data_IF_572840210033
#
_entry.id   IF_572840210033
#
_cell.length_a   1.000
_cell.length_b   1.000
_cell.length_c   1.000
_cell.angle_alpha   90.00
_cell.angle_beta   90.00
_cell.angle_gamma   90.00
#
_symmetry.space_group_name_H-M   'P 1'
#
loop_
_entity.id
_entity.type
_entity.pdbx_description
1 polymer ?
#
# COMPACT_ATOMS: atom_id res chain seq x y z
N UNK A 1 18.47 -33.94 2.27
CA UNK A 1 17.15 -33.58 3.59
C UNK A 1 16.94 -32.07 3.68
N UNK A 2 15.96 -31.59 3.79
CA UNK A 2 15.25 -30.47 3.35
C UNK A 2 15.30 -30.24 5.31
N UNK A 3 15.91 -29.18 6.00
CA UNK A 3 15.25 -28.24 6.90
C UNK A 3 15.15 -27.32 7.09
N UNK A 4 13.72 -27.21 7.06
CA UNK A 4 12.98 -25.20 7.15
C UNK A 4 13.03 -25.30 8.70
N UNK A 5 13.46 -23.59 8.88
CA UNK A 5 13.48 -22.92 10.37
C UNK A 5 12.65 -21.95 10.51
N UNK A 6 11.23 -21.97 10.94
CA UNK A 6 10.39 -20.61 10.39
C UNK A 6 10.20 -19.69 11.35
N UNK A 7 9.80 -18.58 11.87
CA UNK A 7 9.59 -17.89 12.63
C UNK A 7 10.68 -17.33 13.94
N UNK A 8 12.32 -18.14 13.34
CA UNK A 8 13.27 -18.07 14.39
C UNK A 8 13.78 -16.36 15.27
N UNK A 9 13.12 -15.60 14.11
CA UNK A 9 13.62 -14.25 14.50
C UNK A 9 12.95 -13.70 15.97
N UNK A 10 11.46 -13.86 16.09
CA UNK A 10 10.35 -13.66 16.78
C UNK A 10 10.46 -14.65 17.88
N UNK A 11 11.26 -16.28 17.76
CA UNK A 11 11.68 -16.76 19.39
C UNK A 11 12.76 -16.01 19.50
N UNK A 12 13.86 -15.58 18.99
CA UNK A 12 15.54 -15.20 19.27
C UNK A 12 14.65 -13.93 20.44
N UNK A 13 14.17 -13.13 19.87
CA UNK A 13 13.35 -11.36 20.51
C UNK A 13 12.76 -11.94 22.06
N UNK A 14 12.14 -13.27 22.03
CA UNK A 14 11.09 -13.60 22.85
C UNK A 14 12.09 -14.32 23.85
N UNK A 15 13.08 -14.79 23.22
CA UNK A 15 14.39 -15.48 24.30
C UNK A 15 14.93 -14.92 25.01
N UNK A 16 15.71 -13.71 24.84
CA UNK A 16 15.79 -12.92 25.62
C UNK A 16 15.32 -12.17 26.93
N UNK A 17 14.32 -12.46 26.76
CA UNK A 17 13.39 -12.37 28.46
C UNK A 17 13.56 -12.98 28.95
N UNK A 18 14.80 -14.32 28.57
CA UNK A 18 14.23 -15.86 29.66
C UNK A 18 15.54 -15.98 30.16
N UNK A 19 16.30 -15.90 31.41
CA UNK A 19 17.08 -15.71 31.88
C UNK A 19 17.66 -17.15 32.25
N UNK A 20 18.56 -17.86 31.50
CA UNK A 20 19.35 -19.13 32.13
C UNK A 20 20.81 -18.42 32.65
N UNK A 21 21.02 -18.97 33.90
CA UNK A 21 22.13 -18.98 34.34
C UNK A 21 22.83 -17.44 34.70
N UNK A 22 24.01 -17.19 33.62
CA UNK A 22 24.53 -15.86 33.97
C UNK A 22 24.33 -15.29 32.13
N UNK A 23 23.27 -15.95 31.47
CA UNK A 23 22.63 -15.60 30.31
C UNK A 23 21.25 -15.91 30.20
N UNK A 24 20.95 -15.83 28.78
CA UNK A 24 19.26 -15.65 28.36
C UNK A 24 19.21 -16.88 27.01
N UNK A 25 17.93 -17.34 27.30
CA UNK A 25 17.80 -18.42 26.20
C UNK A 25 17.99 -17.92 24.62
N UNK A 26 18.23 -16.41 24.15
CA UNK A 26 18.74 -16.39 23.09
C UNK A 26 20.26 -16.43 22.67
N UNK A 27 21.49 -16.03 23.79
CA UNK A 27 22.55 -16.79 23.35
C UNK A 27 22.63 -18.01 23.80
N UNK A 28 21.96 -19.43 24.12
CA UNK A 28 21.90 -20.56 24.17
C UNK A 28 21.40 -21.13 23.03
N UNK A 29 20.16 -20.72 22.25
CA UNK A 29 19.97 -20.91 21.46
C UNK A 29 20.60 -20.54 20.18
N UNK A 30 21.74 -19.23 19.70
CA UNK A 30 22.57 -18.91 18.76
C UNK A 30 23.37 -19.34 18.87
N UNK A 31 24.16 -19.87 19.74
CA UNK A 31 25.39 -21.10 20.06
C UNK A 31 24.92 -22.63 19.67
N UNK A 32 23.56 -22.84 19.69
CA UNK A 32 22.87 -24.32 18.96
C UNK A 32 22.72 -24.04 17.60
N UNK A 33 22.71 -23.44 17.44
CA UNK A 33 22.44 -22.33 15.55
C UNK A 33 23.90 -22.83 15.46
N UNK A 34 24.66 -22.05 15.91
CA UNK A 34 26.08 -21.84 15.40
C UNK A 34 26.53 -23.29 15.53
N UNK A 35 26.37 -24.37 15.65
CA UNK A 35 26.59 -25.93 16.18
C UNK A 35 26.16 -26.43 14.77
N UNK A 36 24.59 -26.38 14.72
CA UNK A 36 24.12 -27.08 13.73
C UNK A 36 24.43 -26.29 12.33
N UNK A 37 24.73 -25.33 12.24
CA UNK A 37 25.16 -24.59 10.94
C UNK A 37 27.00 -25.04 10.51
N UNK A 38 27.64 -25.38 11.24
CA UNK A 38 28.90 -26.34 11.45
C UNK A 38 28.78 -27.48 11.27
N UNK A 39 27.97 -28.20 11.85
CA UNK A 39 27.96 -29.68 11.31
C UNK A 39 27.30 -30.05 10.12
N UNK A 40 25.93 -28.97 9.22
CA UNK A 40 25.76 -29.17 8.27
C UNK A 40 26.82 -28.42 7.23
N UNK A 41 27.76 -27.63 7.90
CA UNK A 41 29.13 -27.70 6.82
C UNK A 41 29.85 -28.15 6.16
N UNK A 42 30.04 -29.42 6.75
CA UNK A 42 30.56 -30.85 6.52
C UNK A 42 30.27 -31.06 5.67
N UNK A 43 31.08 -32.17 5.15
CA UNK A 43 31.39 -33.35 3.98
C UNK A 43 30.43 -34.11 3.99
N UNK A 44 30.49 -35.09 5.45
CA UNK A 44 29.37 -36.16 5.70
C UNK A 44 27.99 -35.64 5.53
N UNK A 45 27.57 -34.14 5.81
CA UNK A 45 26.31 -33.76 5.45
C UNK A 45 26.14 -33.08 4.36
N UNK A 46 26.53 -33.08 3.30
CA UNK A 46 26.30 -32.15 1.68
C UNK A 46 25.22 -32.55 1.17
N UNK A 47 24.42 -33.89 1.58
CA UNK A 47 22.88 -33.70 0.64
C UNK A 47 22.11 -32.67 1.90
N UNK A 48 22.36 -32.47 2.92
CA UNK A 48 21.40 -31.54 3.92
C UNK A 48 21.31 -30.16 3.19
N UNK A 49 20.06 -29.50 2.89
CA UNK A 49 20.33 -28.40 3.15
C UNK A 49 19.31 -27.77 4.18
N UNK A 50 19.41 -26.48 4.88
CA UNK A 50 18.88 -25.36 5.88
C UNK A 50 18.27 -24.20 5.20
N UNK A 51 17.23 -24.01 5.30
CA UNK A 51 16.15 -23.34 5.27
C UNK A 51 15.96 -22.32 5.69
N UNK A 52 16.31 -20.76 6.59
CA UNK A 52 15.90 -20.22 7.14
C UNK A 52 14.80 -19.29 6.75
N UNK A 53 13.48 -18.70 7.50
CA UNK A 53 13.21 -17.30 7.16
C UNK A 53 13.92 -16.16 8.04
N UNK A 54 13.98 -14.99 7.89
CA UNK A 54 13.91 -13.93 8.08
C UNK A 54 13.15 -13.00 8.21
N UNK A 55 12.76 -12.03 9.16
CA UNK A 55 11.58 -11.67 9.15
C UNK A 55 12.02 -10.25 10.01
N UNK A 56 13.25 -9.38 9.36
CA UNK A 56 13.88 -8.21 9.59
C UNK A 56 12.61 -6.73 9.63
N UNK A 57 12.26 -7.02 9.25
CA UNK A 57 11.29 -5.78 9.17
C UNK A 57 10.34 -5.68 10.45
N UNK A 58 9.86 -6.64 10.98
CA UNK A 58 9.18 -7.17 11.88
C UNK A 58 10.08 -7.12 13.17
N UNK A 59 10.71 -7.72 13.38
CA UNK A 59 11.75 -8.57 14.52
C UNK A 59 12.94 -8.22 14.26
N UNK A 60 13.44 -6.97 14.45
CA UNK A 60 14.93 -6.32 14.05
C UNK A 60 16.06 -6.88 15.06
N UNK A 61 15.61 -6.91 16.25
CA UNK A 61 16.61 -7.64 17.59
C UNK A 61 17.14 -8.70 17.05
N UNK A 62 15.66 -9.72 16.76
CA UNK A 62 16.19 -11.40 16.67
C UNK A 62 16.77 -11.77 15.16
N UNK A 63 16.53 -10.68 14.32
CA UNK A 63 17.19 -10.94 12.63
C UNK A 63 18.44 -10.32 13.42
N UNK A 64 18.70 -9.54 13.76
CA UNK A 64 19.88 -9.59 14.04
C UNK A 64 20.88 -9.87 14.99
N UNK A 65 20.38 -11.12 15.90
CA UNK A 65 20.84 -12.05 16.40
C UNK A 65 20.80 -13.31 15.37
N UNK A 66 20.23 -13.53 14.82
CA UNK A 66 20.25 -14.05 13.53
C UNK A 66 21.35 -14.39 12.84
N UNK A 67 21.49 -13.10 12.27
CA UNK A 67 22.56 -12.62 11.11
C UNK A 67 24.01 -12.62 11.88
N UNK A 68 24.30 -12.31 13.12
CA UNK A 68 25.39 -12.30 13.79
C UNK A 68 26.22 -13.87 13.84
N UNK A 69 24.80 -14.83 14.21
CA UNK A 69 25.89 -16.08 14.56
C UNK A 69 25.65 -16.35 13.08
N UNK A 70 25.36 -16.13 11.87
CA UNK A 70 25.63 -16.84 10.58
C UNK A 70 27.40 -15.73 10.39
N UNK A 71 27.44 -14.56 10.71
CA UNK A 71 28.79 -13.95 10.08
C UNK A 71 29.95 -14.77 11.15
N UNK A 72 29.59 -15.39 12.20
CA UNK A 72 30.80 -15.75 13.10
C UNK A 72 31.00 -17.26 11.72
N UNK A 73 29.95 -17.69 11.66
CA UNK A 73 30.19 -19.45 11.22
C UNK A 73 30.87 -18.95 9.37
N UNK A 74 30.66 -18.31 8.55
CA UNK A 74 30.99 -17.59 7.56
C UNK A 74 32.74 -17.32 7.92
N UNK A 75 33.01 -16.56 8.48
CA UNK A 75 34.49 -16.41 8.99
C UNK A 75 35.12 -18.01 9.39
N UNK A 76 34.64 -18.61 10.27
CA UNK A 76 34.74 -20.12 10.37
C UNK A 76 35.19 -21.19 9.26
N UNK A 77 33.89 -20.66 8.74
CA UNK A 77 33.83 -22.19 7.24
C UNK A 77 34.22 -21.60 5.98
N UNK A 78 34.13 -20.38 5.75
CA UNK A 78 34.52 -19.85 4.06
C UNK A 78 33.22 -20.30 3.61
N UNK A 79 32.56 -21.05 3.71
CA UNK A 79 31.24 -20.96 2.82
C UNK A 79 30.20 -19.76 3.40
N UNK A 80 29.32 -19.45 1.90
CA UNK A 80 28.74 -18.54 2.01
C UNK A 80 27.05 -19.20 1.85
N UNK A 81 25.86 -18.30 3.09
CA UNK A 81 24.82 -18.49 2.92
C UNK A 81 24.43 -17.72 1.56
N UNK A 82 23.08 -18.30 0.74
CA UNK A 82 22.77 -17.86 -0.49
C UNK A 82 21.06 -16.92 0.90
N UNK A 83 21.17 -15.55 0.21
CA UNK A 83 19.98 -15.11 0.75
C UNK A 83 19.06 -14.95 -0.60
N UNK A 84 17.87 -15.48 -0.03
CA UNK A 84 16.98 -15.29 -1.41
C UNK A 84 15.75 -14.64 -0.36
N UNK A 85 15.46 -13.08 -1.26
CA UNK A 85 14.16 -12.90 -1.05
C UNK A 85 13.50 -12.54 -2.15
N UNK A 86 12.18 -13.63 -1.46
CA UNK A 86 11.40 -14.45 -2.77
C UNK A 86 10.47 -13.51 -3.30
N UNK A 87 10.27 -11.92 -2.66
CA UNK A 87 9.49 -10.51 -3.17
C UNK A 87 10.58 -9.55 -2.84
N UNK A 88 11.72 -9.83 -3.07
CA UNK A 88 12.45 -8.46 -3.51
C UNK A 88 12.06 -7.21 -3.84
N UNK A 89 13.21 -6.45 -3.61
CA UNK A 89 12.80 -5.14 -4.91
C UNK A 89 12.35 -4.97 -5.74
N UNK A 90 11.62 -6.24 -6.42
CA UNK A 90 10.34 -6.42 -7.58
C UNK A 90 9.24 -6.23 -7.00
N UNK A 91 8.64 -4.84 -7.03
CA UNK A 91 7.50 -4.77 -6.74
C UNK A 91 6.45 -5.70 -7.47
N UNK A 92 6.95 -5.94 -8.43
CA UNK A 92 6.27 -6.90 -9.72
C UNK A 92 5.84 -7.92 -9.52
N UNK A 93 6.56 -8.70 -8.93
CA UNK A 93 6.39 -10.50 -8.00
C UNK A 93 5.13 -10.20 -7.18
N UNK A 94 4.82 -9.36 -6.29
CA UNK A 94 3.30 -9.31 -5.49
C UNK A 94 2.13 -9.25 -6.25
N UNK A 95 1.80 -8.43 -7.66
CA UNK A 95 1.42 -8.59 -8.23
C UNK A 95 1.04 -9.27 -9.11
N UNK A 96 2.07 -10.43 -9.09
CA UNK A 96 1.99 -12.10 -9.97
C UNK A 96 0.94 -13.01 -9.32
N UNK A 97 1.76 -12.51 -7.58
CA UNK A 97 0.76 -12.94 -6.57
C UNK A 97 -0.43 -12.89 -6.21
N UNK A 98 -0.99 -11.33 -6.45
CA UNK A 98 -2.37 -10.74 -6.32
C UNK A 98 -3.22 -11.65 -7.53
N UNK A 99 -2.85 -11.64 -8.66
CA UNK A 99 -3.51 -11.98 -9.72
C UNK A 99 -3.90 -14.00 -9.56
N UNK A 100 -2.90 -14.93 -9.67
CA UNK A 100 -2.95 -15.98 -9.22
C UNK A 100 -4.17 -15.93 -7.88
N UNK A 101 -4.09 -15.33 -7.18
CA UNK A 101 -4.81 -15.63 -5.92
C UNK A 101 -6.08 -15.24 -5.80
N UNK A 102 -6.30 -13.98 -6.75
CA UNK A 102 -7.48 -13.38 -6.36
C UNK A 102 -8.75 -13.43 -7.47
N UNK A 103 -7.87 -13.77 -8.82
CA UNK A 103 -8.62 -13.87 -10.01
C UNK A 103 -8.38 -15.69 -10.41
N UNK A 104 -9.50 -16.11 -11.12
CA UNK A 104 -9.20 -17.29 -11.60
C UNK A 104 -8.90 -17.35 -13.14
N UNK A 105 -9.30 -17.05 -13.59
CA UNK A 105 -9.66 -16.14 -15.13
C UNK A 105 -9.03 -14.41 -15.76
N UNK A 106 -8.08 -14.13 -16.10
CA UNK A 106 -7.95 -12.95 -16.71
C UNK A 106 -8.44 -13.23 -17.80
N UNK A 107 -8.50 -11.91 -18.66
CA UNK A 107 -8.71 -11.61 -20.33
C UNK A 107 -7.02 -11.87 -20.65
N UNK A 108 -7.38 -11.97 -22.33
CA UNK A 108 -6.17 -12.45 -23.14
C UNK A 108 -5.38 -10.92 -23.16
N UNK A 109 -4.28 -11.58 -23.74
CA UNK A 109 -3.43 -10.33 -24.33
C UNK A 109 -3.85 -9.05 -25.00
N UNK A 110 -4.57 -9.25 -25.91
CA UNK A 110 -5.32 -8.39 -27.15
C UNK A 110 -6.51 -7.97 -26.16
N UNK A 111 -7.05 -8.47 -25.26
CA UNK A 111 -8.14 -7.64 -24.92
C UNK A 111 -7.43 -6.55 -23.81
N UNK A 112 -6.26 -6.94 -22.83
CA UNK A 112 -5.68 -6.30 -21.88
C UNK A 112 -5.17 -4.93 -22.64
N UNK A 113 -4.55 -4.97 -24.02
CA UNK A 113 -3.92 -4.18 -24.98
C UNK A 113 -4.89 -3.36 -25.32
N UNK A 114 -6.32 -3.68 -25.51
CA UNK A 114 -7.27 -2.99 -25.94
C UNK A 114 -7.77 -2.14 -25.01
N UNK A 115 -7.83 -2.02 -23.65
CA UNK A 115 -7.88 -1.27 -22.35
C UNK A 115 -6.73 -0.53 -22.20
N UNK A 116 -5.51 -0.98 -22.09
CA UNK A 116 -4.68 -0.12 -22.18
C UNK A 116 -4.52 1.31 -23.12
N UNK A 117 -5.11 1.34 -24.17
CA UNK A 117 -4.70 1.52 -24.90
C UNK A 117 -5.92 3.05 -25.04
N UNK A 118 -7.29 2.27 -24.29
CA UNK A 118 -8.39 3.64 -23.88
C UNK A 118 -8.12 4.72 -22.77
N UNK A 119 -7.08 3.90 -21.88
CA UNK A 119 -6.88 4.11 -20.84
C UNK A 119 -5.61 5.72 -20.59
N UNK A 120 -4.85 4.91 -21.88
CA UNK A 120 -3.91 5.78 -22.91
C UNK A 120 -4.73 7.02 -23.52
N UNK A 121 -5.37 6.87 -24.20
CA UNK A 121 -6.06 7.93 -25.04
C UNK A 121 -7.20 9.38 -23.84
N UNK A 122 -7.60 8.39 -22.89
CA UNK A 122 -8.14 9.36 -21.42
C UNK A 122 -7.25 10.14 -20.92
N UNK A 123 -5.91 9.74 -20.85
CA UNK A 123 -4.88 10.40 -20.00
C UNK A 123 -4.39 11.47 -21.22
N UNK A 124 -3.96 10.95 -22.31
CA UNK A 124 -3.67 12.38 -23.47
C UNK A 124 -4.77 13.29 -23.64
N UNK A 125 -5.83 12.70 -23.16
CA UNK A 125 -7.05 14.35 -23.42
C UNK A 125 -6.47 14.84 -21.87
N UNK A 126 -6.54 14.46 -20.87
CA UNK A 126 -5.84 15.16 -19.57
C UNK A 126 -5.24 16.12 -19.55
N UNK A 127 -4.22 15.67 -20.20
CA UNK A 127 -2.63 16.12 -20.91
C UNK A 127 -2.68 17.02 -22.09
N UNK A 128 -3.58 17.27 -22.69
CA UNK A 128 -3.88 18.10 -23.52
C UNK A 128 -4.62 19.56 -23.24
N UNK A 129 -5.50 19.25 -21.94
CA UNK A 129 -6.14 19.92 -20.94
C UNK A 129 -5.34 20.65 -19.78
N UNK A 130 -4.16 20.46 -20.35
CA UNK A 130 -3.47 20.89 -18.75
C UNK A 130 -3.84 20.30 -17.45
N UNK A 131 -4.03 19.26 -17.38
CA UNK A 131 -4.68 19.06 -16.34
C UNK A 131 -3.90 18.08 -15.73
N UNK A 132 -3.31 16.91 -16.47
CA UNK A 132 -2.32 15.82 -15.73
C UNK A 132 -0.80 16.40 -16.81
N UNK A 133 0.21 15.57 -15.94
CA UNK A 133 1.54 15.84 -16.49
C UNK A 133 1.96 14.25 -16.18
N UNK A 134 1.09 13.16 -16.13
CA UNK A 134 1.75 12.08 -16.41
C UNK A 134 1.86 11.58 -17.70
N UNK A 135 2.77 10.71 -18.11
CA UNK A 135 3.19 9.84 -19.13
C UNK A 135 2.33 9.15 -19.94
N UNK A 136 1.35 9.44 -20.90
CA UNK A 136 0.39 8.30 -21.70
C UNK A 136 1.25 7.17 -22.07
N UNK A 137 2.17 6.77 -22.65
CA UNK A 137 3.30 5.73 -23.10
C UNK A 137 3.25 4.71 -21.36
N UNK A 138 4.03 5.27 -20.45
CA UNK A 138 4.47 4.86 -19.17
C UNK A 138 3.19 4.40 -18.19
N UNK A 139 1.90 5.02 -18.61
CA UNK A 139 0.67 4.35 -18.24
C UNK A 139 0.13 3.14 -18.73
N UNK A 140 0.19 3.17 -20.10
CA UNK A 140 -0.12 2.22 -21.02
C UNK A 140 0.61 0.78 -21.16
N UNK A 141 1.90 1.15 -20.91
CA UNK A 141 2.91 -0.18 -20.39
C UNK A 141 2.73 -0.63 -19.31
N UNK A 142 2.21 0.15 -17.99
CA UNK A 142 2.27 0.31 -16.95
C UNK A 142 0.89 -0.91 -16.60
N UNK A 143 0.27 -0.82 -17.62
CA UNK A 143 -1.62 -1.09 -17.27
C UNK A 143 -1.15 -2.66 -17.48
N UNK A 144 -0.51 -3.07 -18.58
CA UNK A 144 -0.12 -4.63 -19.53
C UNK A 144 0.44 -4.87 -17.95
N UNK A 145 1.66 -4.50 -17.18
CA UNK A 145 2.56 -5.31 -16.55
C UNK A 145 1.07 -5.30 -15.26
N UNK A 146 0.38 -4.46 -14.91
CA UNK A 146 -0.03 -4.31 -13.60
C UNK A 146 -1.71 -5.24 -13.60
N UNK A 147 -2.30 -5.44 -15.05
CA UNK A 147 -3.46 -5.84 -14.86
C UNK A 147 -3.96 -6.89 -14.31
N UNK A 148 -4.94 -6.58 -13.54
CA UNK A 148 -6.41 -5.91 -13.85
C UNK A 148 -6.53 -5.01 -12.51
N UNK A 149 -4.95 -4.67 -12.20
CA UNK A 149 -4.69 -3.25 -11.52
C UNK A 149 -4.21 -2.18 -12.25
N UNK A 150 -4.51 -0.80 -11.10
CA UNK A 150 -3.83 0.42 -12.08
C UNK A 150 -2.77 0.44 -11.58
N UNK A 151 -1.66 0.60 -12.10
CA UNK A 151 -0.64 1.07 -12.03
C UNK A 151 -0.14 2.13 -10.79
N UNK A 152 -0.94 3.01 -10.70
CA UNK A 152 -0.91 3.70 -9.10
C UNK A 152 -1.01 2.99 -8.30
N UNK A 153 -1.55 2.07 -8.23
CA UNK A 153 -1.84 1.20 -6.99
C UNK A 153 -0.62 0.83 -6.41
N UNK A 154 0.51 0.35 -7.55
CA UNK A 154 1.81 -0.32 -7.06
C UNK A 154 2.87 1.10 -6.56
N UNK A 155 2.43 2.20 -7.03
CA UNK A 155 2.97 3.27 -6.84
C UNK A 155 2.95 3.86 -5.25
N UNK A 156 1.89 3.53 -5.04
CA UNK A 156 1.08 4.37 -3.70
C UNK A 156 1.36 3.46 -2.74
N UNK A 157 1.24 1.83 -2.89
CA UNK A 157 1.29 0.95 -1.57
C UNK A 157 2.63 1.02 -1.74
N UNK A 158 3.93 1.17 -2.46
CA UNK A 158 5.31 1.27 -2.07
C UNK A 158 5.65 2.23 -1.16
N UNK A 159 4.78 3.37 -1.20
CA UNK A 159 5.27 4.35 0.00
C UNK A 159 5.23 3.73 1.17
N UNK A 160 4.13 3.09 1.85
CA UNK A 160 3.91 2.34 3.16
C UNK A 160 4.19 1.72 3.17
N UNK A 161 4.75 0.35 2.57
CA UNK A 161 5.18 -1.31 2.16
C UNK A 161 6.62 -1.46 3.39
N UNK A 162 6.90 -0.50 3.95
CA UNK A 162 8.01 -0.38 5.43
C UNK A 162 7.21 0.25 6.38
N UNK A 163 5.85 0.43 6.87
CA UNK A 163 4.82 0.87 8.04
C UNK A 163 5.23 -0.24 8.91
N UNK A 164 5.37 0.22 10.51
CA UNK A 164 5.92 -0.85 10.95
C UNK A 164 4.38 -1.27 11.93
N UNK A 165 4.42 -2.86 11.21
CA UNK A 165 3.49 -3.74 11.87
C UNK A 165 2.68 -3.99 10.06
N UNK A 166 3.08 -3.20 8.99
CA UNK A 166 2.12 -3.21 8.10
C UNK A 166 2.65 -4.87 7.48
N UNK A 167 3.52 -5.03 7.89
CA UNK A 167 3.79 -6.91 7.39
C UNK A 167 4.02 -6.95 5.80
N UNK A 168 4.59 -5.77 4.76
CA UNK A 168 4.99 -5.65 3.56
C UNK A 168 3.97 -6.15 2.82
N UNK A 169 4.25 -7.65 2.07
CA UNK A 169 3.57 -8.38 0.86
C UNK A 169 2.31 -9.07 1.65
N UNK A 170 2.51 -9.45 3.15
CA UNK A 170 1.48 -9.78 3.75
C UNK A 170 0.22 -9.15 3.54
N UNK A 171 0.27 -7.61 4.34
CA UNK A 171 -0.15 -6.75 4.73
C UNK A 171 -1.29 -6.14 3.48
N UNK A 172 -0.57 -6.47 2.48
CA UNK A 172 -0.78 -5.81 0.82
C UNK A 172 -1.71 -7.08 0.03
N UNK A 173 -1.35 -8.14 0.59
CA UNK A 173 -2.06 -9.33 -0.31
C UNK A 173 -3.22 -9.27 0.78
N UNK A 174 -3.75 -8.58 2.20
CA UNK A 174 -4.72 -8.79 2.57
C UNK A 174 -5.50 -7.21 2.52
N UNK A 175 -5.02 -6.06 2.27
CA UNK A 175 -5.93 -5.06 1.67
C UNK A 175 -6.36 -5.17 0.65
N UNK A 176 -5.92 -5.59 -0.56
CA UNK A 176 -6.05 -6.46 -2.07
C UNK A 176 -7.32 -7.04 -1.82
N UNK A 177 -7.54 -8.24 -1.12
CA UNK A 177 -7.99 -9.50 -0.46
C UNK A 177 -9.57 -8.63 -0.62
N UNK A 178 -9.46 -7.83 0.71
CA UNK A 178 -10.86 -6.87 1.27
C UNK A 178 -11.07 -6.14 0.21
N UNK A 179 -10.28 -5.47 -0.58
CA UNK A 179 -11.09 -4.50 -1.57
C UNK A 179 -12.11 -5.25 -3.26
N UNK A 180 -10.72 -6.13 -3.11
CA UNK A 180 -11.41 -6.99 -4.29
C UNK A 180 -12.61 -7.64 -4.13
N UNK A 181 -12.97 -8.47 -2.56
CA UNK A 181 -14.03 -9.02 -2.26
C UNK A 181 -15.05 -7.85 -2.39
N UNK A 182 -15.27 -6.72 -1.03
CA UNK A 182 -16.04 -5.60 -1.80
C UNK A 182 -16.65 -5.51 -3.43
N UNK A 183 -15.74 -5.23 -4.17
CA UNK A 183 -15.93 -4.54 -5.56
C UNK A 183 -16.70 -6.13 -5.63
N UNK A 184 -16.55 -7.47 -5.69
CA UNK A 184 -17.44 -8.78 -6.30
C UNK A 184 -18.39 -8.86 -5.08
N UNK A 185 -18.83 -7.99 -3.75
CA UNK A 185 -20.25 -8.56 -3.76
C UNK A 185 -21.10 -8.21 -4.09
N UNK A 186 -22.27 -8.31 -3.22
CA UNK A 186 -23.46 -7.96 -4.48
C UNK A 186 -24.08 -8.66 -5.74
N UNK A 187 -23.54 -9.78 -6.06
CA UNK A 187 -23.11 -10.56 -7.64
C UNK A 187 -22.34 -9.41 -8.74
N UNK A 188 -21.31 -8.85 -7.95
CA UNK A 188 -19.93 -8.49 -8.83
C UNK A 188 -20.91 -6.87 -9.22
N UNK A 189 -21.81 -6.28 -8.80
CA UNK A 189 -22.14 -4.81 -9.13
C UNK A 189 -21.30 -4.17 -9.29
N UNK A 190 -20.39 -4.04 -8.59
CA UNK A 190 -18.91 -3.07 -8.34
C UNK A 190 -17.76 -3.09 -9.21
N UNK A 191 -18.31 -4.10 -10.19
CA UNK A 191 -17.14 -4.33 -11.14
C UNK A 191 -17.48 -4.24 -12.99
N UNK A 192 -18.74 -4.63 -12.71
CA UNK A 192 -19.66 -4.91 -14.47
C UNK A 192 -19.20 -3.61 -15.18
N UNK A 193 -19.26 -2.31 -14.73
CA UNK A 193 -18.40 -1.27 -15.80
C UNK A 193 -17.29 -0.68 -15.34
N UNK A 194 -16.36 -1.68 -14.59
CA UNK A 194 -14.79 -1.29 -14.13
C UNK A 194 -14.15 -2.01 -15.49
N UNK A 195 -13.10 -1.35 -16.08
CA UNK A 195 -11.95 -1.98 -16.64
C UNK A 195 -10.59 -2.59 -15.67
N UNK A 196 -9.95 -1.47 -14.79
CA UNK A 196 -9.17 -1.10 -13.83
C UNK A 196 -9.88 -1.64 -12.20
N UNK A 197 -8.98 -1.93 -11.53
CA UNK A 197 -9.05 -1.85 -9.60
C UNK A 197 -8.26 -0.66 -10.00
N UNK A 198 -8.70 0.43 -9.18
CA UNK A 198 -7.65 1.77 -8.63
C UNK A 198 -7.96 1.80 -6.96
N UNK A 199 -6.64 2.12 -6.82
CA UNK A 199 -6.97 2.59 -5.37
C UNK A 199 -7.67 3.33 -4.33
N UNK A 200 -8.47 3.98 -5.42
CA UNK A 200 -9.88 4.41 -4.82
C UNK A 200 -10.92 3.93 -4.59
N UNK A 201 -11.04 2.63 -5.11
CA UNK A 201 -12.14 1.72 -5.53
C UNK A 201 -12.47 0.84 -3.79
N UNK A 202 -11.23 1.08 -2.55
CA UNK A 202 -11.92 1.19 -1.19
C UNK A 202 -13.35 1.60 -1.05
N UNK A 203 -14.05 0.74 -0.69
CA UNK A 203 -15.14 1.30 0.56
C UNK A 203 -14.43 1.28 2.27
N UNK A 204 -14.07 2.82 2.34
CA UNK A 204 -13.78 3.21 3.57
C UNK A 204 -15.12 3.42 4.63
N UNK A 205 -16.51 2.90 4.20
CA UNK A 205 -17.66 2.43 5.03
C UNK A 205 -17.47 1.49 5.35
N UNK A 206 -17.33 0.23 4.97
CA UNK A 206 -17.50 -0.84 5.03
C UNK A 206 -15.92 -0.52 6.41
N UNK A 207 -16.39 -2.08 7.28
CA UNK A 207 -15.93 -2.20 8.70
C UNK A 207 -14.49 -2.72 8.32
N UNK A 208 -14.34 -3.70 7.56
CA UNK A 208 -13.35 -4.49 7.37
C UNK A 208 -12.14 -3.96 6.96
N UNK A 209 -12.51 -2.94 5.84
CA UNK A 209 -11.63 -1.96 5.03
C UNK A 209 -10.91 -0.98 5.87
N UNK A 210 -11.62 -0.51 6.99
CA UNK A 210 -11.43 1.01 7.99
C UNK A 210 -11.14 -0.11 9.01
N UNK A 211 -10.89 -0.83 9.34
CA UNK A 211 -10.04 -1.71 10.36
C UNK A 211 -8.66 -2.22 9.69
N UNK A 212 -8.36 -2.23 8.39
CA UNK A 212 -7.52 -2.76 7.83
C UNK A 212 -6.73 -1.22 7.33
N UNK A 213 -7.24 -0.07 7.53
CA UNK A 213 -6.45 1.02 6.74
C UNK A 213 -6.18 1.71 8.22
N UNK A 214 -6.83 1.34 9.28
CA UNK A 214 -6.65 1.81 10.46
C UNK A 214 -5.47 1.03 11.22
N UNK A 215 -5.09 0.08 10.69
CA UNK A 215 -3.73 -0.30 11.49
C UNK A 215 -2.59 -0.08 10.80
N UNK A 216 -2.80 0.34 9.66
CA UNK A 216 -1.67 1.08 8.53
C UNK A 216 -1.61 2.91 9.54
N UNK A 217 -2.31 3.37 9.43
CA UNK A 217 -1.90 4.51 10.45
C UNK A 217 -3.34 5.07 11.27
N UNK A 218 -3.17 4.62 12.29
CA UNK A 218 -4.83 4.71 13.14
C UNK A 218 -4.91 5.89 13.69
N UNK A 219 -3.72 7.08 13.34
CA UNK A 219 -3.99 8.52 13.43
C UNK A 219 -4.99 9.65 12.53
N UNK A 220 -5.23 8.54 11.68
CA UNK A 220 -6.32 9.42 10.48
C UNK A 220 -7.45 8.73 10.39
N UNK A 221 -8.04 8.09 11.20
CA UNK A 221 -9.46 7.85 11.56
C UNK A 221 -9.89 8.86 11.84
N UNK A 222 -10.27 9.87 12.20
CA UNK A 222 -10.54 11.44 12.51
C UNK A 222 -10.82 11.98 10.62
N UNK A 223 -9.92 12.33 9.79
CA UNK A 223 -9.28 12.55 8.76
C UNK A 223 -10.47 11.79 7.95
N UNK A 224 -10.41 10.34 8.24
CA UNK A 224 -11.39 9.50 7.10
C UNK A 224 -12.83 10.02 7.60
N UNK A 225 -13.02 9.70 8.80
CA UNK A 225 -14.78 10.09 9.28
C UNK A 225 -15.10 11.58 9.02
N UNK A 226 -14.50 12.50 9.04
CA UNK A 226 -14.79 13.93 8.70
C UNK A 226 -15.11 14.23 6.90
N UNK A 227 -13.65 14.43 6.50
CA UNK A 227 -13.56 14.60 4.96
C UNK A 227 -13.81 13.08 4.08
N UNK A 228 -13.66 12.05 4.13
CA UNK A 228 -13.77 11.44 2.81
C UNK A 228 -15.08 10.40 3.02
N UNK A 229 -15.14 9.56 4.35
CA UNK A 229 -15.95 8.57 4.57
C UNK A 229 -16.93 8.94 5.69
N UNK A 230 -18.27 8.37 5.85
CA UNK A 230 -19.10 8.54 7.23
C UNK A 230 -20.36 8.23 7.27
N UNK A 231 -20.57 7.05 6.12
CA UNK A 231 -22.22 7.35 5.46
C UNK A 231 -23.46 8.36 5.40
N UNK A 232 -22.17 9.05 4.34
CA UNK A 232 -22.66 9.77 3.35
C UNK A 232 -22.66 11.40 4.39
N UNK A 233 -22.08 11.22 5.46
CA UNK A 233 -22.09 12.65 5.82
C UNK A 233 -20.61 13.12 5.85
N UNK A 234 -19.79 12.66 5.40
CA UNK A 234 -18.07 13.35 5.12
C UNK A 234 -18.11 14.07 3.83
N UNK A 235 -16.78 15.57 3.64
CA UNK A 235 -17.38 16.39 2.98
C UNK A 235 -17.06 15.48 1.63
N UNK A 236 -16.10 15.04 1.29
CA UNK A 236 -16.56 14.77 -0.04
C UNK A 236 -17.62 13.93 -0.57
N UNK A 237 -18.38 12.80 0.38
CA UNK A 237 -19.40 12.44 0.17
C UNK A 237 -20.94 13.01 -0.02
N UNK A 238 -21.08 14.41 0.75
CA UNK A 238 -21.46 15.43 0.52
C UNK A 238 -21.43 15.97 -0.90
N UNK A 239 -20.02 16.14 -1.43
CA UNK A 239 -20.20 17.09 -2.81
C UNK A 239 -20.20 15.82 -4.00
N UNK A 240 -19.97 14.64 -3.64
CA UNK A 240 -20.61 13.76 -4.49
C UNK A 240 -22.15 13.70 -4.56
N UNK A 241 -23.15 13.90 -3.17
CA UNK A 241 -24.51 14.36 -3.90
C UNK A 241 -24.82 14.94 -4.88
N UNK A 242 -24.18 16.30 -4.88
CA UNK A 242 -24.40 17.51 -5.81
C UNK A 242 -24.17 17.68 -7.09
N UNK A 243 -22.91 16.45 -7.11
CA UNK A 243 -22.11 16.35 -9.30
C UNK A 243 -22.76 15.52 -9.53
N UNK A 244 -23.53 14.10 -8.96
CA UNK A 244 -23.94 12.91 -9.70
C UNK A 244 -22.15 12.33 -9.82
N UNK A 245 -22.22 10.41 -9.28
CA UNK A 245 -20.71 10.04 -9.45
C UNK A 245 -19.69 10.11 -8.17
N UNK A 246 -18.91 10.04 -7.61
CA UNK A 246 -17.69 10.01 -7.04
C UNK A 246 -16.39 10.53 -7.08
N UNK A 247 -16.28 11.53 -7.50
CA UNK A 247 -14.69 12.15 -7.98
C UNK A 247 -14.56 12.53 -7.23
N UNK A 248 -15.24 13.55 -6.38
CA UNK A 248 -14.22 13.99 -4.70
C UNK A 248 -14.16 12.66 -4.01
N UNK A 249 -14.84 11.65 -3.46
CA UNK A 249 -14.36 10.57 -3.00
C UNK A 249 -13.63 10.10 -3.36
N UNK A 250 -13.17 9.99 -4.99
CA UNK A 250 -12.24 9.07 -5.42
C UNK A 250 -10.83 9.55 -5.43
N UNK A 251 -10.72 11.31 -5.63
CA UNK A 251 -9.47 11.94 -5.09
C UNK A 251 -9.45 11.58 -3.58
N UNK A 252 -10.03 11.89 -2.97
CA UNK A 252 -9.91 11.86 -1.49
C UNK A 252 -9.28 10.56 -1.11
N UNK A 253 -9.51 9.51 -1.65
CA UNK A 253 -9.17 8.07 -0.81
C UNK A 253 -7.65 7.47 -1.66
N UNK A 254 -7.79 8.23 -3.00
CA UNK A 254 -6.03 8.55 -3.44
C UNK A 254 -5.30 9.00 -2.60
N UNK A 255 -5.51 10.45 -2.22
CA UNK A 255 -4.77 11.10 -1.21
C UNK A 255 -4.88 10.54 -0.02
N UNK A 256 -5.67 9.74 0.76
CA UNK A 256 -5.49 9.03 1.74
C UNK A 256 -4.39 7.99 1.61
N UNK A 257 -4.40 7.17 0.73
CA UNK A 257 -3.45 6.30 0.34
C UNK A 257 -2.37 6.42 0.23
N UNK A 258 -1.91 8.04 -0.64
CA UNK A 258 -0.80 8.76 -0.65
C UNK A 258 -0.63 9.38 0.91
N UNK A 259 -1.17 9.32 1.41
CA UNK A 259 -0.60 10.13 2.99
C UNK A 259 -0.42 8.46 3.93
N UNK A 260 -0.46 7.49 3.78
CA UNK A 260 -0.16 6.53 4.58
C UNK A 260 1.07 6.33 5.31
N UNK A 261 2.05 6.71 4.40
CA UNK A 261 3.11 6.30 5.15
C UNK A 261 3.81 6.95 6.29
N UNK A 262 4.69 5.58 7.12
CA UNK A 262 4.92 6.49 8.51
C UNK A 262 6.09 5.92 8.88
N UNK A 263 6.89 6.42 7.83
CA UNK A 263 8.55 6.24 8.18
C UNK A 263 9.19 7.40 8.04
N UNK A 264 10.42 7.68 8.38
CA UNK A 264 10.93 9.11 8.38
C UNK A 264 11.21 9.58 6.64
N UNK A 265 10.85 10.69 6.55
CA UNK A 265 11.42 11.53 5.46
C UNK A 265 10.06 10.38 3.94
N UNK A 266 9.25 10.09 4.46
CA UNK A 266 8.26 9.60 3.65
C UNK A 266 8.06 10.62 2.32
N UNK A 267 7.58 10.29 1.30
CA UNK A 267 6.89 10.87 0.34
C UNK A 267 5.47 11.20 0.73
N UNK A 268 5.35 12.13 1.11
CA UNK A 268 3.63 12.21 1.47
C UNK A 268 2.72 12.78 0.55
N UNK A 269 1.28 12.79 -0.05
CA UNK A 269 0.99 13.24 -1.06
C UNK A 269 0.61 13.00 -2.19
N UNK A 270 -0.17 13.92 -3.12
CA UNK A 270 0.14 13.59 -4.42
C UNK A 270 -0.22 15.53 -4.98
N UNK A 271 0.47 15.67 -6.05
CA UNK A 271 0.14 16.93 -6.57
C UNK A 271 -1.49 16.42 -7.34
N UNK A 272 -2.25 17.27 -7.48
CA UNK A 272 -3.36 17.26 -8.25
C UNK A 272 -3.33 16.82 -9.69
N UNK A 273 -2.51 17.13 -10.33
CA UNK A 273 -2.59 16.53 -11.75
C UNK A 273 -1.96 15.11 -11.61
N UNK A 274 -1.40 14.58 -10.97
CA UNK A 274 -1.04 13.12 -10.98
C UNK A 274 -1.95 12.61 -10.20
N UNK A 275 -3.14 12.91 -9.20
CA UNK A 275 -4.25 12.68 -8.84
C UNK A 275 -5.11 12.76 -9.97
N UNK A 276 -5.44 13.79 -10.84
CA UNK A 276 -6.52 13.41 -12.35
C UNK A 276 -5.55 12.31 -12.80
N UNK A 277 -4.39 12.66 -13.35
CA UNK A 277 -4.35 11.74 -13.97
C UNK A 277 -4.40 10.13 -13.98
N UNK A 278 -3.90 10.07 -12.69
CA UNK A 278 -4.49 8.25 -11.80
C UNK A 278 -6.01 8.03 -12.10
N UNK A 279 -6.70 9.20 -12.01
CA UNK A 279 -8.18 9.15 -12.34
C UNK A 279 -8.58 9.04 -13.71
N UNK A 280 -7.97 9.75 -14.83
CA UNK A 280 -8.34 9.42 -16.16
C UNK A 280 -8.44 8.32 -16.13
N UNK A 281 -10.19 7.77 -17.14
CA UNK A 281 -10.78 6.93 -17.60
C UNK A 281 -10.86 6.89 -18.69
N UNK A 282 -11.54 6.38 -19.67
CA UNK A 282 -12.31 6.05 -20.78
C UNK A 282 -13.87 7.03 -20.74
N UNK A 283 -13.89 7.74 -21.12
CA UNK A 283 -15.24 8.33 -21.27
C UNK A 283 -15.55 9.11 -19.97
N UNK A 284 -14.65 9.17 -19.14
CA UNK A 284 -14.83 10.53 -18.21
C UNK A 284 -14.04 11.87 -18.41
N UNK A 285 -14.90 12.68 -17.85
CA UNK A 285 -14.40 14.23 -18.51
C UNK A 285 -13.61 14.68 -16.91
N UNK A 286 -12.23 14.21 -16.94
CA UNK A 286 -11.32 14.86 -16.20
C UNK A 286 -11.54 16.48 -15.88
N UNK A 287 -12.08 17.18 -16.29
CA UNK A 287 -12.70 19.01 -15.52
C UNK A 287 -13.26 18.30 -14.40
N UNK A 288 -13.81 17.59 -14.25
CA UNK A 288 -15.31 16.98 -13.04
C UNK A 288 -13.98 16.83 -12.09
N UNK A 289 -12.88 15.90 -12.31
CA UNK A 289 -12.23 15.82 -10.98
C UNK A 289 -11.75 16.80 -10.61
N UNK A 290 -10.91 18.03 -11.30
CA UNK A 290 -10.58 19.34 -11.04
C UNK A 290 -11.19 20.19 -9.87
N UNK A 291 -12.59 19.99 -10.82
CA UNK A 291 -13.52 20.92 -10.11
C UNK A 291 -14.08 20.03 -8.53
N UNK A 292 -13.89 18.94 -8.76
CA UNK A 292 -14.14 18.17 -7.08
C UNK A 292 -13.04 18.32 -6.10
N UNK A 293 -12.05 18.42 -6.72
CA UNK A 293 -11.10 18.87 -6.03
C UNK A 293 -11.12 20.00 -5.45
N UNK A 294 -11.38 21.12 -6.18
CA UNK A 294 -11.41 22.50 -5.74
C UNK A 294 -12.60 22.54 -4.77
N UNK A 295 -13.47 22.18 -4.88
CA UNK A 295 -14.92 22.11 -3.79
C UNK A 295 -14.52 21.44 -2.72
N UNK A 296 -13.23 20.27 -3.02
CA UNK A 296 -12.78 19.65 -1.36
C UNK A 296 -12.02 19.68 -0.97
N UNK A 297 -10.52 20.99 -1.23
CA UNK A 297 -10.15 21.92 -0.27
C UNK A 297 -10.79 23.01 0.51
N UNK A 298 -11.46 23.20 -0.09
CA UNK A 298 -12.37 24.42 0.59
C UNK A 298 -13.17 23.53 2.37
N UNK A 299 -13.74 22.29 2.24
CA UNK A 299 -14.50 21.53 2.98
C UNK A 299 -13.39 21.11 3.86
N UNK A 300 -12.43 20.37 3.13
CA UNK A 300 -11.52 19.10 4.00
C UNK A 300 -10.80 19.99 5.18
N UNK A 301 -11.00 19.52 6.32
CA UNK A 301 -10.43 20.24 7.39
C UNK A 301 -9.08 18.98 7.85
N UNK A 302 -8.80 18.35 7.14
CA UNK A 302 -7.85 17.66 7.42
C UNK A 302 -6.45 17.65 6.52
N UNK A 303 -6.94 18.16 5.31
CA UNK A 303 -6.29 18.07 4.05
C UNK A 303 -5.21 19.36 4.38
N UNK A 304 -3.98 18.88 4.14
CA UNK A 304 -2.41 19.67 4.39
C UNK A 304 -2.00 19.93 2.51
N UNK A 305 -1.35 20.51 2.67
CA UNK A 305 -0.58 21.20 1.07
C UNK A 305 0.98 21.13 1.79
N UNK A 306 1.91 20.98 1.10
CA UNK A 306 3.20 21.04 1.07
C UNK A 306 3.77 22.22 0.41
N UNK A 307 5.06 22.72 0.06
CA UNK A 307 5.48 23.84 -0.08
C UNK A 307 5.77 23.40 -1.73
N UNK A 308 5.65 22.58 -2.86
CA UNK A 308 5.34 22.11 -3.79
C UNK A 308 3.80 21.66 -3.78
N UNK A 309 3.07 22.21 -3.20
CA UNK A 309 1.68 21.79 -3.76
C UNK A 309 1.14 20.03 -3.90
N UNK A 310 1.71 19.30 -2.52
CA UNK A 310 1.92 17.76 -2.61
C UNK A 310 0.58 18.06 -1.53
N UNK A 311 -0.86 17.54 -2.08
CA UNK A 311 -1.73 17.32 -0.95
C UNK A 311 -2.01 16.24 -0.20
N UNK A 312 -2.03 16.26 1.19
CA UNK A 312 -1.84 15.16 2.29
C UNK A 312 -2.74 14.97 3.47
N UNK A 313 -3.20 14.01 4.05
CA UNK A 313 -3.92 14.28 5.21
C UNK A 313 -2.89 13.90 6.26
N UNK A 314 -3.38 14.55 7.52
CA UNK A 314 -2.66 14.74 8.72
C UNK A 314 -3.56 15.20 9.99
N UNK A 315 -2.97 14.47 10.91
CA UNK A 315 -4.47 14.25 12.13
C UNK A 315 -4.22 15.08 12.70
N UNK A 316 -3.68 16.25 12.45
CA UNK A 316 -4.06 18.06 12.89
C UNK A 316 -5.06 18.76 11.89
N UNK A 317 -6.25 19.37 12.85
CA UNK A 317 -6.83 20.18 11.62
C UNK A 317 -6.34 21.26 11.06
N UNK A 318 -6.38 21.14 9.64
CA UNK A 318 -6.73 22.89 8.88
C UNK A 318 -6.79 23.96 9.27
N UNK A 319 -6.41 24.76 10.18
CA UNK A 319 -7.15 25.90 10.51
C UNK A 319 -8.14 26.80 9.65
N UNK A 320 -7.45 27.11 8.34
CA UNK A 320 -7.56 27.82 7.40
C UNK A 320 -8.80 27.33 6.64
N UNK A 321 -8.74 26.19 6.69
CA UNK A 321 -9.99 25.09 6.15
C UNK A 321 -11.22 25.07 7.07
N UNK A 322 -10.37 25.13 8.12
CA UNK A 322 -11.77 24.61 9.37
C UNK A 322 -12.61 26.94 9.41
N UNK A 323 -11.83 27.76 9.28
CA UNK A 323 -12.14 28.93 9.44
C UNK A 323 -13.16 29.19 7.62
N UNK A 324 -12.37 28.78 7.11
CA UNK A 324 -13.78 29.20 5.35
C UNK A 324 -14.73 28.41 6.10
N UNK A 325 -14.92 26.91 5.99
CA UNK A 325 -16.17 26.65 6.31
C UNK A 325 -16.71 27.00 7.58
N UNK A 326 -16.67 27.43 8.53
CA UNK A 326 -17.54 28.22 9.63
C UNK A 326 -17.92 29.96 8.82
N UNK A 327 -17.42 30.44 7.64
CA UNK A 327 -17.50 31.32 7.46
C UNK A 327 -18.84 31.19 6.59
N UNK A 328 -18.48 30.16 5.70
CA UNK A 328 -19.32 29.81 4.47
C UNK A 328 -21.06 29.16 5.10
N UNK A 329 -20.89 28.74 6.73
CA UNK A 329 -21.78 28.57 7.82
C UNK A 329 -23.10 29.62 7.62
N UNK A 330 -22.28 30.30 8.01
CA UNK A 330 -23.01 31.67 8.75
C UNK A 330 -23.71 32.58 7.47
N UNK A 331 -22.89 32.26 5.91
CA UNK A 331 -23.55 33.29 5.15
C UNK A 331 -24.75 32.67 4.48
N UNK A 332 -24.97 31.15 4.83
CA UNK A 332 -26.07 30.66 4.42
C UNK A 332 -27.58 30.72 5.34
N UNK A 333 -27.60 31.52 6.35
CA UNK A 333 -28.05 31.80 7.61
C UNK A 333 -29.18 33.14 7.47
N UNK A 334 -28.18 33.84 6.24
CA UNK A 334 -28.79 35.04 6.18
C UNK A 334 -29.56 34.99 5.29
#
# INVERSE_FOLDING_TARGET
MLVLLDELPPYLENAKSKPIGNTDLSVVTTTALANLYVAIAKKELSNVCLVISDLRATYESGSDLLMSSFKELENETGRYSLDIEPVGANTDDVYQILKIRLFEKLPDDAEINEVAGEYKKALEEAVQMDLSSLDPDSLYVGIKETYPFHPSIRDLFARFKENPGFQQTRGLIRLMRVMVSQLYSDGGAGVKEKNLIHASDMDLNNREMMSAISQIKPSLSNAISHDIANGGKAAAEEIDKKSGGSPAQEIAKLLLVSSLANVPNAKLGLHISEAVGFLSEPGRDSRLLKKAFDDFTIRAWYLHADRDDNFFFQDTKNIVAQLNSLVDGYTNEI
#
